data_IF_119382666715
#
_entry.id   IF_119382666715
#
_cell.length_a   1.000
_cell.length_b   1.000
_cell.length_c   1.000
_cell.angle_alpha   90.00
_cell.angle_beta   90.00
_cell.angle_gamma   90.00
#
_symmetry.space_group_name_H-M   'P 1'
#
loop_
_entity.id
_entity.type
_entity.pdbx_description
1 polymer ?
#
# COMPACT_ATOMS: atom_id res chain seq x y z
N UNK A 1 -5.78 -13.62 76.28
CA UNK A 1 -6.39 -14.62 75.06
C UNK A 1 -7.10 -13.85 74.51
N UNK A 2 -7.71 -12.93 73.79
CA UNK A 2 -8.07 -12.18 72.95
C UNK A 2 -7.20 -11.04 72.07
N UNK A 3 -6.45 -10.53 72.84
CA UNK A 3 -5.52 -9.97 72.15
C UNK A 3 -4.59 -10.47 71.56
N UNK A 4 -4.14 -11.56 72.04
CA UNK A 4 -2.78 -12.37 71.39
C UNK A 4 -3.29 -13.05 69.95
N UNK A 5 -4.96 -13.37 69.92
CA UNK A 5 -5.60 -13.92 68.75
C UNK A 5 -5.81 -13.00 67.83
N UNK A 6 -6.00 -11.60 68.42
CA UNK A 6 -6.22 -10.82 67.10
C UNK A 6 -4.87 -10.14 66.82
N UNK A 7 -3.46 -10.23 67.30
CA UNK A 7 -2.75 -9.90 67.10
C UNK A 7 -1.75 -10.87 66.27
N UNK A 8 -2.42 -12.54 66.81
CA UNK A 8 -1.72 -13.32 65.16
C UNK A 8 -2.31 -13.53 64.20
N UNK A 9 -3.76 -13.05 64.42
CA UNK A 9 -4.45 -13.18 63.08
C UNK A 9 -4.33 -11.66 61.76
N UNK A 10 -3.99 -10.94 62.32
CA UNK A 10 -3.30 -9.86 62.02
C UNK A 10 -1.94 -10.00 60.93
N UNK A 11 -1.09 -10.89 61.97
CA UNK A 11 -0.12 -11.48 61.30
C UNK A 11 0.06 -12.35 60.22
N UNK A 12 -0.45 -12.72 60.34
CA UNK A 12 -1.29 -14.07 59.45
C UNK A 12 -1.84 -13.56 57.97
N UNK A 13 -2.48 -12.42 57.92
CA UNK A 13 -3.15 -11.94 56.77
C UNK A 13 -2.21 -11.02 56.46
N UNK A 14 -1.14 -10.03 57.26
CA UNK A 14 -0.02 -9.65 56.58
C UNK A 14 0.61 -10.43 55.64
N UNK A 15 1.25 -11.35 56.63
CA UNK A 15 1.92 -12.50 55.80
C UNK A 15 1.42 -12.74 54.12
N UNK A 16 -0.12 -13.13 54.48
CA UNK A 16 -0.40 -13.85 53.14
C UNK A 16 -0.61 -12.46 52.39
N UNK A 17 -0.50 -11.48 52.40
CA UNK A 17 -0.90 -10.48 51.70
C UNK A 17 0.79 -10.20 50.87
N UNK A 18 1.80 -9.98 51.88
CA UNK A 18 3.10 -9.59 51.61
C UNK A 18 3.25 -11.00 50.69
N UNK A 19 3.40 -12.51 51.08
CA UNK A 19 3.39 -13.17 50.34
C UNK A 19 2.79 -13.39 48.94
N UNK A 20 1.86 -13.09 48.56
CA UNK A 20 0.99 -13.07 47.28
C UNK A 20 1.12 -11.69 46.50
N UNK A 21 1.38 -10.69 47.24
CA UNK A 21 2.13 -9.36 46.64
C UNK A 21 3.31 -9.95 45.76
N UNK A 22 4.37 -10.59 46.33
CA UNK A 22 5.65 -10.58 46.20
C UNK A 22 5.73 -11.40 45.27
N UNK A 23 4.99 -13.01 45.40
CA UNK A 23 5.22 -13.90 44.43
C UNK A 23 4.14 -13.11 42.93
N UNK A 24 2.72 -12.86 42.90
CA UNK A 24 2.85 -12.06 41.73
C UNK A 24 3.79 -10.99 41.07
N UNK A 25 4.06 -9.93 41.83
CA UNK A 25 5.70 -9.77 41.29
C UNK A 25 6.63 -10.05 40.46
N UNK A 26 7.16 -11.66 41.40
CA UNK A 26 8.31 -12.03 40.73
C UNK A 26 8.10 -13.12 39.84
N UNK A 27 6.64 -13.53 39.94
CA UNK A 27 5.85 -14.35 38.77
C UNK A 27 5.77 -13.42 37.25
N UNK A 28 4.97 -12.52 37.36
CA UNK A 28 4.99 -11.00 36.41
C UNK A 28 6.22 -11.07 35.58
N UNK A 29 7.19 -9.92 37.03
CA UNK A 29 8.85 -9.71 36.29
C UNK A 29 9.64 -10.98 35.72
N UNK A 30 9.92 -12.23 36.59
CA UNK A 30 10.70 -13.35 35.85
C UNK A 30 9.92 -13.64 34.45
N UNK A 31 8.29 -13.75 34.35
CA UNK A 31 7.85 -14.11 33.18
C UNK A 31 7.96 -12.93 32.31
N UNK A 32 8.17 -12.04 32.17
CA UNK A 32 8.33 -10.60 31.20
C UNK A 32 10.09 -10.97 30.93
N UNK A 33 10.74 -10.84 31.79
CA UNK A 33 12.11 -11.11 31.67
C UNK A 33 12.29 -12.40 30.77
N UNK A 34 11.89 -13.75 31.20
CA UNK A 34 11.54 -15.03 30.26
C UNK A 34 11.13 -14.80 28.57
N UNK A 35 10.25 -14.10 28.80
CA UNK A 35 9.51 -13.65 28.05
C UNK A 35 10.18 -12.88 26.62
N UNK A 36 10.79 -12.00 27.45
CA UNK A 36 12.06 -11.23 26.85
C UNK A 36 13.29 -11.97 26.36
N UNK A 37 13.37 -12.73 27.16
CA UNK A 37 14.36 -13.67 26.80
C UNK A 37 14.05 -14.44 25.51
N UNK A 38 13.43 -15.07 25.64
CA UNK A 38 12.71 -16.26 24.39
C UNK A 38 12.51 -15.03 23.32
N UNK A 39 11.92 -14.14 23.07
CA UNK A 39 11.42 -13.28 21.90
C UNK A 39 13.16 -12.78 21.38
N UNK A 40 14.33 -12.45 22.44
CA UNK A 40 15.50 -11.87 21.92
C UNK A 40 16.05 -13.69 21.17
N UNK A 41 15.94 -14.60 21.84
CA UNK A 41 16.38 -15.93 21.25
C UNK A 41 16.21 -16.29 20.10
N UNK A 42 14.70 -16.36 20.12
CA UNK A 42 14.30 -16.03 18.66
C UNK A 42 14.44 -15.28 17.52
N UNK A 43 14.50 -14.07 17.49
CA UNK A 43 14.91 -12.73 17.01
C UNK A 43 16.16 -12.95 16.71
N UNK A 44 17.26 -13.47 17.10
CA UNK A 44 18.86 -13.75 16.86
C UNK A 44 18.65 -15.27 15.91
N UNK A 45 17.68 -16.37 16.14
CA UNK A 45 17.34 -17.31 15.37
C UNK A 45 16.89 -16.82 13.70
N UNK A 46 16.14 -16.06 13.79
CA UNK A 46 15.75 -15.39 12.39
C UNK A 46 16.40 -14.38 11.61
N UNK A 47 17.22 -13.69 12.69
CA UNK A 47 18.07 -13.13 12.29
C UNK A 47 19.66 -14.11 11.64
N UNK A 48 19.70 -15.23 11.79
CA UNK A 48 20.47 -16.10 11.11
C UNK A 48 19.77 -16.57 10.05
N UNK A 49 18.73 -16.70 10.29
CA UNK A 49 18.33 -17.18 8.22
C UNK A 49 17.89 -15.99 7.63
N UNK A 50 18.23 -14.51 7.95
CA UNK A 50 17.73 -13.20 6.91
C UNK A 50 20.03 -12.89 6.85
N UNK A 51 20.36 -13.35 7.68
CA UNK A 51 22.06 -14.12 7.45
C UNK A 51 22.73 -14.84 6.37
N UNK A 52 21.82 -15.80 6.58
CA UNK A 52 21.98 -17.08 5.50
C UNK A 52 21.41 -16.82 4.28
N UNK A 53 20.38 -16.14 4.11
CA UNK A 53 19.78 -15.64 2.67
C UNK A 53 20.64 -14.44 2.24
N UNK A 54 21.42 -13.75 2.55
CA UNK A 54 22.22 -12.52 2.19
C UNK A 54 23.77 -12.83 2.08
N UNK A 55 23.82 -14.20 2.33
CA UNK A 55 25.25 -14.72 2.22
C UNK A 55 25.00 -16.06 0.91
N UNK A 56 23.87 -16.61 0.51
CA UNK A 56 23.76 -16.83 -0.64
C UNK A 56 24.03 -16.03 -1.71
N UNK A 57 23.13 -14.83 -1.82
CA UNK A 57 23.44 -13.56 -2.17
C UNK A 57 25.18 -13.32 -2.61
N UNK A 58 25.65 -12.94 -1.91
CA UNK A 58 27.29 -12.95 -1.23
C UNK A 58 27.73 -13.77 -2.36
N UNK A 59 27.66 -14.78 -2.59
CA UNK A 59 28.57 -15.92 -3.13
C UNK A 59 28.89 -15.51 -4.81
N UNK A 60 27.47 -14.69 -5.25
CA UNK A 60 27.66 -14.15 -6.78
C UNK A 60 28.41 -12.91 -6.68
N UNK A 61 29.18 -12.39 -5.86
CA UNK A 61 29.56 -10.52 -5.75
C UNK A 61 29.71 -10.63 -7.07
N UNK A 62 29.71 -9.25 -7.84
CA UNK A 62 29.87 -8.65 -9.08
C UNK A 62 29.04 -9.72 -10.33
N UNK A 63 28.37 -10.25 -10.00
CA UNK A 63 27.29 -10.97 -11.03
C UNK A 63 25.57 -10.45 -10.91
N UNK A 64 24.69 -10.94 -11.76
CA UNK A 64 23.67 -10.24 -11.37
C UNK A 64 22.75 -11.26 -10.42
N UNK A 65 21.77 -10.52 -9.69
CA UNK A 65 20.74 -11.39 -9.00
C UNK A 65 19.91 -12.48 -9.42
N UNK A 66 19.66 -12.73 -10.74
CA UNK A 66 19.07 -13.74 -11.52
C UNK A 66 19.73 -14.80 -11.49
N UNK A 67 21.01 -14.43 -11.31
CA UNK A 67 22.18 -16.02 -11.48
C UNK A 67 21.97 -16.18 -10.09
N UNK A 68 21.88 -16.00 -8.93
CA UNK A 68 21.65 -16.49 -7.74
C UNK A 68 20.69 -17.19 -7.31
N UNK A 69 19.58 -16.98 -8.31
CA UNK A 69 17.97 -17.37 -8.43
C UNK A 69 17.97 -18.70 -7.76
N UNK A 70 18.21 -19.55 -9.04
CA UNK A 70 18.34 -21.40 -8.25
C UNK A 70 18.79 -21.38 -6.79
N UNK A 71 20.21 -21.12 -6.66
CA UNK A 71 20.34 -21.35 -5.26
C UNK A 71 19.60 -20.97 -4.26
N UNK A 72 19.39 -19.87 -4.29
CA UNK A 72 18.20 -19.01 -3.31
C UNK A 72 17.12 -20.31 -2.96
N UNK A 73 16.39 -20.31 -4.23
CA UNK A 73 15.00 -20.83 -4.11
C UNK A 73 15.29 -22.28 -3.74
N UNK A 74 16.37 -22.70 -3.59
CA UNK A 74 16.91 -24.36 -3.05
C UNK A 74 17.05 -24.37 -2.14
N UNK A 75 18.26 -23.29 -1.54
CA UNK A 75 18.68 -23.51 0.15
C UNK A 75 17.98 -23.18 1.66
N UNK A 76 16.65 -22.04 0.83
CA UNK A 76 15.83 -21.44 1.70
C UNK A 76 14.22 -22.26 1.62
N UNK A 77 14.16 -22.48 2.86
CA UNK A 77 12.77 -23.72 2.61
C UNK A 77 11.65 -22.22 2.46
N UNK A 78 10.60 -23.32 2.13
CA UNK A 78 9.08 -21.39 1.98
C UNK A 78 9.18 -20.96 3.02
N UNK A 79 9.30 -21.53 4.77
CA UNK A 79 8.73 -21.13 5.86
C UNK A 79 9.77 -19.67 6.47
N UNK A 80 11.37 -19.96 5.80
CA UNK A 80 12.50 -19.19 5.47
C UNK A 80 12.15 -18.23 4.58
N UNK A 81 11.68 -18.21 3.73
CA UNK A 81 11.31 -17.42 2.18
C UNK A 81 10.38 -16.45 3.41
N UNK A 82 9.50 -16.77 3.81
CA UNK A 82 8.43 -16.15 4.35
C UNK A 82 8.71 -15.23 5.71
N UNK A 83 9.63 -15.87 6.49
CA UNK A 83 10.53 -15.41 7.32
C UNK A 83 11.50 -13.58 7.22
N UNK A 84 11.96 -13.58 6.09
CA UNK A 84 12.75 -12.78 5.63
C UNK A 84 12.91 -12.11 4.44
N UNK A 85 11.92 -12.29 3.14
CA UNK A 85 11.76 -12.07 1.83
C UNK A 85 11.13 -10.90 1.91
N UNK A 86 10.37 -10.35 3.03
CA UNK A 86 9.96 -8.39 3.29
C UNK A 86 11.24 -7.98 3.12
N UNK A 87 11.74 -7.94 4.52
CA UNK A 87 13.16 -7.71 5.03
C UNK A 87 14.25 -7.17 3.72
N UNK A 88 14.64 -8.20 3.31
CA UNK A 88 15.60 -8.36 2.29
C UNK A 88 15.17 -7.33 0.99
N UNK A 89 13.88 -7.23 0.25
CA UNK A 89 13.05 -6.02 -0.22
C UNK A 89 13.23 -4.75 0.11
N UNK A 90 13.03 -4.73 1.01
CA UNK A 90 12.96 -3.45 2.03
C UNK A 90 14.43 -2.94 2.35
N UNK A 91 15.27 -3.92 2.74
CA UNK A 91 16.98 -3.64 2.64
C UNK A 91 17.36 -3.14 1.03
N UNK A 92 16.51 -3.51 -0.32
CA UNK A 92 17.33 -3.03 -1.33
C UNK A 92 17.66 -4.22 -2.34
N UNK A 93 17.68 -5.07 -1.82
CA UNK A 93 18.01 -6.21 -2.37
C UNK A 93 16.11 -6.56 -3.77
N UNK A 94 16.68 -6.60 -4.84
CA UNK A 94 16.05 -6.19 -5.87
C UNK A 94 14.69 -7.93 -6.18
N UNK A 95 14.01 -8.02 -5.76
CA UNK A 95 12.93 -8.68 -6.03
C UNK A 95 12.16 -8.69 -6.70
N UNK A 96 11.70 -9.47 -8.13
CA UNK A 96 10.59 -9.10 -8.94
C UNK A 96 9.45 -9.85 -8.78
N UNK A 97 8.45 -9.28 -8.70
CA UNK A 97 6.79 -9.88 -8.60
C UNK A 97 7.05 -10.18 -10.36
N UNK A 98 6.35 -11.37 -11.36
CA UNK A 98 6.47 -12.00 -12.48
C UNK A 98 5.00 -10.81 -12.50
N UNK A 99 5.67 -10.36 -14.28
CA UNK A 99 4.17 -9.75 -15.11
C UNK A 99 2.98 -10.39 -14.81
N UNK A 100 2.97 -11.49 -14.69
CA UNK A 100 1.69 -12.30 -14.23
C UNK A 100 1.07 -12.01 -12.92
N UNK A 101 1.73 -10.71 -12.04
CA UNK A 101 0.94 -10.33 -11.02
C UNK A 101 0.05 -11.62 -9.57
N UNK A 102 1.60 -12.62 -10.19
CA UNK A 102 1.13 -14.06 -8.84
C UNK A 102 2.00 -13.72 -8.39
N UNK A 103 2.20 -13.42 -7.21
CA UNK A 103 3.56 -13.93 -6.19
C UNK A 103 2.95 -15.07 -6.19
N UNK A 104 4.47 -15.82 -6.13
CA UNK A 104 5.01 -17.24 -5.88
C UNK A 104 6.01 -17.72 -4.80
N UNK A 105 5.37 -17.74 -3.47
CA UNK A 105 6.91 -17.88 -2.86
C UNK A 105 7.76 -18.87 -2.96
N UNK A 106 7.13 -19.97 -3.74
CA UNK A 106 8.17 -20.93 -3.53
C UNK A 106 9.02 -20.69 -5.29
N UNK A 107 9.01 -19.78 -5.86
CA UNK A 107 9.92 -19.57 -7.09
C UNK A 107 10.04 -17.85 -7.00
N UNK A 108 10.89 -17.59 -5.97
CA UNK A 108 11.46 -15.97 -6.25
C UNK A 108 12.25 -15.51 -7.22
N UNK A 109 11.63 -14.39 -8.18
CA UNK A 109 12.68 -13.87 -8.81
C UNK A 109 13.35 -12.50 -8.59
N UNK A 110 14.87 -12.15 -8.88
CA UNK A 110 15.30 -11.41 -8.77
C UNK A 110 15.44 -10.52 -9.88
N UNK A 111 14.98 -9.04 -9.98
CA UNK A 111 16.06 -8.24 -11.15
C UNK A 111 17.39 -8.45 -11.68
N UNK A 112 17.61 -8.12 -12.74
CA UNK A 112 18.98 -8.27 -13.46
C UNK A 112 19.68 -6.81 -13.36
N UNK A 113 20.07 -6.98 -11.82
CA UNK A 113 20.78 -5.66 -11.26
C UNK A 113 22.24 -6.83 -10.93
N UNK A 114 23.16 -6.14 -11.11
CA UNK A 114 24.85 -6.78 -10.36
C UNK A 114 24.74 -6.22 -8.95
N UNK A 115 24.79 -7.50 -7.90
CA UNK A 115 25.62 -7.59 -6.88
C UNK A 115 26.51 -6.75 -6.26
N UNK A 116 26.89 -5.75 -5.21
CA UNK A 116 27.61 -5.20 -4.96
C UNK A 116 27.77 -6.01 -3.64
N UNK A 117 29.06 -6.63 -3.44
CA UNK A 117 29.06 -7.37 -2.05
C UNK A 117 29.27 -6.33 -0.85
N UNK A 118 29.70 -5.15 -1.23
CA UNK A 118 30.02 -4.40 0.04
C UNK A 118 28.62 -4.11 0.32
N UNK A 119 27.73 -3.73 -0.18
CA UNK A 119 26.26 -3.49 -0.03
C UNK A 119 25.41 -4.43 0.85
N UNK A 120 25.57 -5.39 0.52
CA UNK A 120 25.37 -7.23 1.02
C UNK A 120 26.07 -6.84 2.38
N UNK A 121 27.07 -6.84 2.69
CA UNK A 121 28.37 -6.79 3.80
C UNK A 121 27.48 -5.52 4.48
N UNK A 122 27.04 -4.31 4.16
CA UNK A 122 26.12 -3.58 5.14
C UNK A 122 25.19 -4.08 5.70
N UNK A 123 24.34 -4.67 5.00
CA UNK A 123 22.90 -5.17 4.97
C UNK A 123 22.90 -6.50 6.01
N UNK A 124 23.80 -7.17 5.64
CA UNK A 124 23.88 -8.09 6.65
C UNK A 124 24.60 -7.51 8.19
N UNK A 125 25.02 -6.76 8.42
CA UNK A 125 25.92 -5.78 9.83
C UNK A 125 24.91 -5.48 10.45
N UNK A 126 24.04 -4.66 9.76
CA UNK A 126 22.32 -4.05 9.85
C UNK A 126 21.27 -5.27 10.98
N UNK A 127 21.41 -5.97 10.05
CA UNK A 127 20.37 -7.32 10.26
C UNK A 127 21.05 -8.01 11.69
N UNK A 128 22.45 -8.02 11.64
CA UNK A 128 22.59 -8.98 12.91
C UNK A 128 22.96 -7.65 14.26
N UNK A 129 22.92 -6.35 13.75
CA UNK A 129 22.80 -5.25 15.11
C UNK A 129 21.21 -4.91 15.47
N UNK A 130 20.47 -5.79 14.51
CA UNK A 130 19.13 -6.10 15.03
C UNK A 130 18.23 -4.79 14.92
N UNK A 131 18.72 -3.76 13.81
CA UNK A 131 18.36 -2.81 13.63
C UNK A 131 16.93 -2.73 12.52
N UNK A 132 16.95 -4.26 12.35
CA UNK A 132 16.07 -4.61 11.22
C UNK A 132 14.46 -5.62 11.40
N UNK A 133 15.08 -6.12 12.90
CA UNK A 133 14.06 -7.16 13.50
C UNK A 133 12.70 -7.06 13.26
N UNK A 134 12.03 -5.67 13.14
CA UNK A 134 10.30 -5.37 13.01
C UNK A 134 10.11 -5.96 12.06
N UNK A 135 11.24 -6.21 10.65
CA UNK A 135 10.88 -6.60 9.18
C UNK A 135 10.98 -7.82 8.92
N UNK A 136 11.46 -8.77 10.13
CA UNK A 136 10.90 -10.21 10.03
C UNK A 136 9.57 -10.62 10.64
N UNK A 137 9.32 -11.43 9.75
CA UNK A 137 7.83 -12.18 9.91
C UNK A 137 6.56 -10.90 8.99
N UNK A 138 7.19 -9.93 8.56
CA UNK A 138 5.89 -9.32 8.01
C UNK A 138 5.26 -10.40 6.82
N UNK A 139 3.94 -10.23 6.61
CA UNK A 139 3.08 -11.03 5.89
C UNK A 139 3.44 -10.99 4.36
N UNK A 140 4.46 -11.78 3.53
CA UNK A 140 5.06 -11.73 2.54
C UNK A 140 3.96 -11.90 1.55
N UNK A 141 2.93 -12.33 1.05
CA UNK A 141 1.83 -12.72 0.59
C UNK A 141 1.16 -11.03 0.19
N UNK A 142 1.03 -10.41 1.59
CA UNK A 142 0.09 -9.50 1.64
C UNK A 142 1.03 -8.42 1.48
N UNK A 143 2.59 -8.14 1.71
CA UNK A 143 3.27 -7.18 1.08
C UNK A 143 3.79 -7.33 -0.35
N UNK A 144 3.95 -8.22 -1.10
CA UNK A 144 3.95 -8.37 -2.17
C UNK A 144 2.82 -8.02 -3.50
N UNK A 145 1.17 -8.77 -2.95
CA UNK A 145 0.39 -8.36 -3.33
C UNK A 145 -0.37 -7.00 -3.28
N UNK A 146 -0.53 -7.11 -1.82
CA UNK A 146 -0.89 -5.08 -1.63
C UNK A 146 -0.84 -4.19 -2.86
N UNK A 147 0.10 -3.73 -3.88
CA UNK A 147 0.24 -3.28 -4.56
C UNK A 147 -0.52 -4.09 -6.09
N UNK A 148 -1.75 -5.30 -6.38
CA UNK A 148 -1.70 -5.63 -7.29
C UNK A 148 -2.86 -5.04 -7.74
N UNK A 149 -3.83 -4.65 -6.76
CA UNK A 149 -5.04 -4.08 -6.58
C UNK A 149 -4.59 -2.62 -7.28
N UNK A 150 -3.80 -1.96 -6.88
CA UNK A 150 -3.23 -0.45 -6.84
C UNK A 150 -2.86 -0.06 -8.12
N UNK A 151 -1.44 -0.83 -8.48
CA UNK A 151 -1.23 -1.27 -9.80
C UNK A 151 -2.31 -1.82 -11.35
N UNK A 152 -2.97 -2.77 -10.98
CA UNK A 152 -3.83 -2.58 -11.68
C UNK A 152 -4.70 -1.79 -12.58
N UNK A 153 -5.14 -0.81 -11.58
CA UNK A 153 -5.95 0.38 -11.66
C UNK A 153 -5.48 1.30 -11.84
N UNK A 154 -4.49 1.64 -11.76
CA UNK A 154 -3.11 2.68 -11.89
C UNK A 154 -3.09 2.17 -13.54
N UNK A 155 -2.51 0.89 -13.86
CA UNK A 155 -2.26 0.40 -15.38
C UNK A 155 -3.41 0.46 -16.17
N UNK A 156 -4.81 0.41 -15.71
CA UNK A 156 -6.05 0.65 -16.09
C UNK A 156 -6.49 2.15 -16.17
N UNK A 157 -6.20 3.34 -15.88
CA UNK A 157 -6.16 4.66 -15.67
C UNK A 157 -5.13 5.28 -16.83
N UNK A 158 -3.77 4.28 -16.79
CA UNK A 158 -2.77 4.81 -18.04
C UNK A 158 -3.15 4.30 -19.48
N UNK A 159 -3.66 3.05 -19.25
CA UNK A 159 -3.96 2.70 -20.36
C UNK A 159 -4.97 3.56 -21.19
N UNK A 160 -6.15 3.94 -19.82
CA UNK A 160 -7.13 5.00 -20.70
C UNK A 160 -6.69 6.11 -21.48
N UNK A 161 -5.49 7.03 -20.89
CA UNK A 161 -4.80 7.69 -21.07
C UNK A 161 -4.18 7.59 -22.20
N UNK A 162 -3.81 6.72 -22.79
CA UNK A 162 -2.56 6.78 -24.05
C UNK A 162 -3.73 5.85 -25.47
N UNK A 163 -4.66 4.84 -24.79
CA UNK A 163 -5.32 4.67 -25.96
C UNK A 163 -6.77 5.50 -26.13
N UNK A 164 -7.02 5.98 -25.30
CA UNK A 164 -8.52 6.84 -25.37
C UNK A 164 -7.84 8.12 -25.87
N UNK A 165 -7.44 9.15 -24.38
CA UNK A 165 -7.26 10.86 -24.11
C UNK A 165 -6.54 10.93 -25.02
N UNK A 166 -5.15 10.47 -25.13
CA UNK A 166 -3.96 10.85 -26.10
C UNK A 166 -4.26 10.82 -27.93
N UNK A 167 -5.44 9.97 -28.17
CA UNK A 167 -5.99 9.87 -29.24
C UNK A 167 -7.09 10.72 -29.65
N UNK A 168 -7.56 11.15 -28.84
CA UNK A 168 -8.65 12.41 -28.74
C UNK A 168 -8.47 13.29 -29.70
N UNK A 169 -9.52 14.28 -30.26
CA UNK A 169 -9.59 15.63 -30.24
C UNK A 169 -10.49 16.63 -30.10
N UNK A 170 -10.02 18.14 -29.86
CA UNK A 170 -10.74 19.01 -29.55
C UNK A 170 -10.98 19.63 -30.96
N UNK A 171 -12.46 19.54 -30.94
CA UNK A 171 -13.24 20.63 -32.07
C UNK A 171 -14.43 21.81 -31.30
N UNK A 172 -14.01 22.04 -31.41
CA UNK A 172 -14.83 23.71 -30.82
C UNK A 172 -14.26 23.57 -29.68
N UNK A 173 -15.61 22.86 -28.75
CA UNK A 173 -15.83 23.07 -27.40
C UNK A 173 -15.90 21.62 -26.92
N UNK A 174 -16.14 20.86 -28.12
CA UNK A 174 -16.16 19.57 -27.49
C UNK A 174 -15.26 18.32 -27.64
N UNK A 175 -14.67 17.63 -26.78
CA UNK A 175 -13.74 16.16 -26.84
C UNK A 175 -14.13 14.89 -27.88
N UNK A 176 -13.85 14.94 -29.12
CA UNK A 176 -13.92 13.71 -29.81
C UNK A 176 -12.61 12.84 -29.14
N UNK A 177 -13.82 11.41 -28.62
CA UNK A 177 -13.06 10.31 -28.37
C UNK A 177 -12.48 9.59 -29.77
N UNK A 178 -11.79 8.41 -29.75
CA UNK A 178 -11.91 7.38 -30.51
C UNK A 178 -12.54 6.60 -30.95
N UNK A 179 -13.68 6.42 -32.07
CA UNK A 179 -14.66 5.20 -32.38
C UNK A 179 -14.34 3.88 -31.55
N UNK A 180 -15.22 3.36 -31.07
CA UNK A 180 -15.35 2.45 -29.85
C UNK A 180 -14.69 1.90 -28.90
N UNK A 181 -14.12 3.40 -28.71
CA UNK A 181 -13.16 2.90 -27.34
C UNK A 181 -13.65 2.27 -26.31
N UNK A 182 -14.83 2.32 -26.01
CA UNK A 182 -14.96 1.59 -24.84
C UNK A 182 -14.74 -0.28 -24.61
N UNK A 183 -14.90 -0.36 -26.00
CA UNK A 183 -14.57 -1.98 -26.18
C UNK A 183 -13.54 -2.01 -25.78
N UNK A 184 -12.38 -1.61 -25.43
CA UNK A 184 -10.96 -1.49 -25.24
C UNK A 184 -10.68 -2.13 -23.61
N UNK A 185 -11.74 -1.99 -22.99
CA UNK A 185 -12.04 -2.29 -21.72
C UNK A 185 -12.98 -3.06 -21.59
N UNK A 186 -12.74 -4.12 -20.42
CA UNK A 186 -13.89 -5.11 -19.58
C UNK A 186 -14.92 -4.41 -18.63
N UNK A 187 -15.56 -5.09 -18.45
CA UNK A 187 -16.48 -4.17 -17.67
C UNK A 187 -16.15 -3.45 -16.52
N UNK A 188 -15.28 -4.16 -15.42
CA UNK A 188 -14.75 -3.42 -14.47
C UNK A 188 -13.63 -3.00 -14.36
N UNK A 189 -12.83 -2.73 -15.89
CA UNK A 189 -12.56 -1.60 -16.31
C UNK A 189 -12.48 -0.37 -16.63
N UNK A 190 -13.87 -0.53 -17.24
CA UNK A 190 -14.88 0.36 -17.56
C UNK A 190 -15.53 1.64 -15.97
N UNK A 191 -15.62 0.30 -14.93
CA UNK A 191 -16.37 1.04 -14.01
C UNK A 191 -14.91 1.96 -13.06
N UNK A 192 -14.09 0.87 -13.52
CA UNK A 192 -12.43 1.79 -12.50
C UNK A 192 -12.37 2.95 -13.29
N UNK A 193 -12.39 3.11 -14.51
CA UNK A 193 -11.76 4.57 -15.27
C UNK A 193 -13.38 5.61 -15.35
N UNK A 194 -14.32 5.44 -14.96
CA UNK A 194 -15.40 6.04 -15.15
C UNK A 194 -15.28 7.38 -14.48
N UNK A 195 -15.08 7.69 -13.24
CA UNK A 195 -14.73 8.76 -12.89
C UNK A 195 -13.54 9.66 -13.56
N UNK A 196 -12.70 9.10 -13.39
CA UNK A 196 -11.14 9.42 -13.76
C UNK A 196 -11.56 9.97 -15.31
N UNK A 197 -12.46 9.32 -16.55
CA UNK A 197 -13.01 10.04 -17.47
C UNK A 197 -13.16 11.08 -16.99
N UNK A 198 -14.54 11.23 -16.63
CA UNK A 198 -15.43 12.61 -16.03
C UNK A 198 -14.40 13.76 -15.57
N UNK A 199 -13.58 13.40 -14.92
CA UNK A 199 -12.44 14.30 -14.22
C UNK A 199 -11.24 14.53 -15.89
N UNK A 200 -11.03 14.39 -16.85
CA UNK A 200 -10.05 14.44 -17.70
C UNK A 200 -10.90 15.23 -18.98
N UNK A 201 -12.07 15.52 -18.50
CA UNK A 201 -12.70 16.31 -19.41
C UNK A 201 -12.08 18.00 -19.21
N UNK A 202 -11.31 18.04 -19.50
CA UNK A 202 -10.74 19.06 -19.74
C UNK A 202 -9.49 19.76 -21.12
N UNK A 203 -10.11 20.69 -21.33
CA UNK A 203 -9.03 21.43 -22.37
C UNK A 203 -7.84 21.91 -22.32
N UNK A 204 -7.43 21.76 -20.93
CA UNK A 204 -6.13 21.75 -20.51
C UNK A 204 -5.29 20.94 -21.19
N UNK A 205 -5.46 19.72 -21.37
CA UNK A 205 -4.99 18.76 -22.30
C UNK A 205 -4.72 18.71 -23.99
N UNK A 206 -5.15 19.77 -24.56
CA UNK A 206 -5.25 19.95 -26.00
C UNK A 206 -4.45 21.45 -26.34
N UNK A 207 -3.81 21.36 -27.51
CA UNK A 207 -3.15 22.10 -28.30
C UNK A 207 -4.27 22.89 -28.94
N UNK A 208 -3.95 23.96 -29.18
CA UNK A 208 -4.42 25.18 -30.36
C UNK A 208 -4.84 24.77 -31.53
N UNK A 209 -4.42 23.55 -32.12
CA UNK A 209 -4.81 22.63 -33.45
C UNK A 209 -5.53 21.53 -33.29
N UNK A 210 -5.88 21.35 -31.73
CA UNK A 210 -7.37 20.38 -31.64
C UNK A 210 -6.69 18.88 -31.08
N UNK A 211 -5.16 19.26 -31.27
CA UNK A 211 -4.69 17.55 -30.66
C UNK A 211 -3.90 17.48 -29.62
N UNK A 212 -4.07 16.61 -28.57
CA UNK A 212 -4.07 16.78 -27.50
C UNK A 212 -2.16 17.08 -27.13
N UNK A 213 -1.53 17.42 -26.45
CA UNK A 213 0.16 18.27 -25.63
C UNK A 213 0.79 16.64 -25.28
N UNK A 214 1.68 16.47 -25.91
CA UNK A 214 2.21 15.17 -25.70
C UNK A 214 2.81 15.11 -24.19
N UNK A 215 3.33 16.28 -23.92
CA UNK A 215 3.79 16.87 -22.66
C UNK A 215 2.81 16.55 -21.65
N UNK A 216 1.61 17.05 -22.02
CA UNK A 216 0.63 16.93 -20.41
C UNK A 216 0.09 15.54 -20.40
N UNK A 217 0.18 14.55 -21.46
CA UNK A 217 0.05 13.55 -21.10
C UNK A 217 1.03 12.51 -20.71
N UNK A 218 2.13 13.26 -21.08
CA UNK A 218 2.73 12.17 -20.61
C UNK A 218 3.27 12.66 -18.85
N UNK A 219 2.87 13.66 -18.44
CA UNK A 219 2.72 14.19 -17.07
C UNK A 219 1.21 13.56 -16.67
N UNK A 220 0.49 13.45 -17.04
CA UNK A 220 -0.52 12.71 -16.46
C UNK A 220 -0.52 11.22 -15.98
N UNK A 221 0.29 10.88 -17.37
CA UNK A 221 0.87 9.46 -17.07
C UNK A 221 1.52 8.99 -15.84
N UNK A 222 2.75 10.03 -15.27
CA UNK A 222 3.22 10.13 -14.26
C UNK A 222 2.14 10.65 -12.79
N UNK A 223 1.57 11.19 -13.01
CA UNK A 223 0.53 11.20 -12.30
C UNK A 223 0.03 10.45 -11.32
N UNK A 224 -0.57 9.70 -12.67
CA UNK A 224 -1.34 8.35 -12.17
C UNK A 224 -0.25 7.06 -11.25
N UNK A 225 1.26 7.15 -12.15
CA UNK A 225 1.86 6.17 -11.58
C UNK A 225 2.25 6.56 -10.28
N UNK A 226 2.32 7.73 -9.75
CA UNK A 226 2.72 8.26 -8.77
C UNK A 226 1.66 7.82 -7.67
N UNK A 227 0.28 7.70 -8.06
CA UNK A 227 -1.10 7.91 -6.96
C UNK A 227 -1.70 8.97 -6.85
N UNK A 228 -1.09 10.43 -7.87
CA UNK A 228 -2.10 11.32 -7.36
C UNK A 228 -3.96 11.23 -7.68
N UNK A 229 -4.04 9.76 -8.95
CA UNK A 229 -5.26 9.86 -9.47
C UNK A 229 -5.42 9.15 -8.66
N UNK A 230 -5.51 8.31 -7.57
CA UNK A 230 -6.14 6.94 -6.99
C UNK A 230 -7.38 7.47 -6.39
N UNK A 231 -7.46 8.21 -6.06
CA UNK A 231 -9.04 9.03 -5.25
C UNK A 231 -9.71 8.75 -6.32
N UNK A 232 -9.53 8.99 -7.07
CA UNK A 232 -10.50 9.38 -8.69
C UNK A 232 -10.52 7.73 -9.01
N UNK A 233 -9.31 6.88 -9.23
CA UNK A 233 -9.67 5.80 -9.84
C UNK A 233 -10.11 4.99 -9.11
N UNK A 234 -10.47 4.67 -7.30
CA UNK A 234 -10.83 3.93 -6.63
C UNK A 234 -12.16 4.46 -6.36
N UNK A 235 -12.71 5.61 -6.98
CA UNK A 235 -13.90 6.05 -6.31
C UNK A 235 -15.25 5.32 -6.81
N UNK A 236 -16.07 4.68 -6.35
CA UNK A 236 -17.03 3.85 -6.98
C UNK A 236 -17.90 4.67 -7.95
N UNK A 237 -18.20 4.49 -9.60
CA UNK A 237 -18.38 5.40 -10.28
C UNK A 237 -20.22 5.60 -10.02
N UNK A 238 -20.89 4.75 -9.33
CA UNK A 238 -22.41 5.02 -8.94
C UNK A 238 -22.74 5.85 -7.96
N UNK A 239 -22.03 5.85 -6.81
CA UNK A 239 -22.00 6.92 -5.78
C UNK A 239 -21.24 8.24 -6.32
N UNK A 240 -20.69 8.38 -7.32
CA UNK A 240 -19.94 9.53 -7.64
C UNK A 240 -21.28 10.04 -8.80
N UNK A 241 -22.27 9.29 -9.14
CA UNK A 241 -22.97 9.44 -10.39
C UNK A 241 -24.35 10.26 -9.23
N UNK A 242 -24.82 8.99 -8.61
CA UNK A 242 -25.36 10.17 -7.55
C UNK A 242 -25.08 11.16 -7.01
N UNK A 243 -23.94 11.39 -6.61
CA UNK A 243 -23.47 13.07 -5.90
C UNK A 243 -23.92 13.83 -6.94
N UNK A 244 -23.55 13.21 -8.04
CA UNK A 244 -23.21 14.01 -9.25
C UNK A 244 -24.76 15.02 -9.33
N UNK A 245 -25.73 13.97 -9.53
CA UNK A 245 -26.88 14.28 -9.74
C UNK A 245 -27.68 15.20 -8.24
N UNK A 246 -27.51 14.82 -7.48
CA UNK A 246 -27.89 15.55 -6.26
C UNK A 246 -27.14 17.24 -6.14
N UNK A 247 -26.23 17.11 -6.76
CA UNK A 247 -25.70 18.51 -7.04
C UNK A 247 -26.15 19.40 -7.73
N UNK A 248 -26.79 18.34 -8.80
CA UNK A 248 -27.61 19.34 -9.82
C UNK A 248 -29.24 19.32 -9.58
N UNK A 249 -29.57 18.74 -8.74
CA UNK A 249 -30.46 18.89 -7.86
C UNK A 249 -30.78 20.19 -7.09
N UNK A 250 -29.86 20.24 -6.35
CA UNK A 250 -29.49 21.13 -5.60
C UNK A 250 -29.33 22.92 -5.66
N UNK A 251 -28.81 22.79 -6.79
CA UNK A 251 -28.41 24.21 -7.81
C UNK A 251 -29.46 24.31 -8.82
N UNK A 252 -30.58 23.23 -9.35
CA UNK A 252 -32.21 23.44 -9.80
C UNK A 252 -32.98 24.12 -9.09
N UNK A 253 -33.21 23.83 -7.72
CA UNK A 253 -33.58 24.10 -6.37
C UNK A 253 -33.53 25.43 -5.92
N UNK A 254 -31.94 25.78 -6.21
CA UNK A 254 -31.45 27.33 -5.43
C UNK A 254 -31.87 27.90 -6.75
N UNK A 255 -31.50 27.96 -7.74
CA UNK A 255 -31.94 28.78 -8.80
C UNK A 255 -33.13 28.89 -9.26
N UNK A 256 -34.50 28.00 -9.37
CA UNK A 256 -35.91 28.15 -8.41
C UNK A 256 -36.02 28.76 -7.40
N UNK A 257 -35.45 28.90 -6.31
CA UNK A 257 -35.92 29.77 -4.95
C UNK A 257 -35.80 31.12 -5.42
N UNK A 258 -34.73 30.94 -5.91
CA UNK A 258 -33.61 32.50 -5.79
C UNK A 258 -34.50 33.11 -7.22
N UNK A 259 -35.51 32.54 -8.33
CA UNK A 259 -36.04 33.59 -9.37
C UNK A 259 -37.55 33.40 -8.85
N UNK A 260 -37.47 32.65 -7.42
CA UNK A 260 -39.13 32.73 -7.01
C UNK A 260 -38.93 33.94 -6.38
N UNK A 261 -37.96 34.32 -5.57
CA UNK A 261 -37.92 35.18 -4.30
C UNK A 261 -37.79 36.84 -5.31
N UNK A 262 -37.21 36.85 -6.25
CA UNK A 262 -37.11 37.67 -7.08
C UNK A 262 -38.34 38.70 -7.97
N UNK A 263 -39.44 37.55 -8.54
CA UNK A 263 -40.77 37.90 -8.57
C UNK A 263 -41.67 38.25 -7.24
N UNK A 264 -41.29 37.65 -6.48
CA UNK A 264 -42.04 38.11 -5.26
C UNK A 264 -41.35 39.55 -4.67
N UNK A 265 -40.16 39.99 -4.70
CA UNK A 265 -39.83 41.05 -4.49
C UNK A 265 -40.26 42.20 -5.77
N UNK A 266 -40.05 41.83 -7.00
CA UNK A 266 -40.65 42.42 -8.11
C UNK A 266 -42.35 42.86 -7.90
N UNK A 267 -42.96 41.92 -7.44
CA UNK A 267 -44.61 42.16 -7.25
C UNK A 267 -44.83 43.46 -6.28
N UNK A 268 -43.75 42.71 -5.08
CA UNK A 268 -43.84 43.92 -3.72
C UNK A 268 -43.65 45.54 -4.09
N UNK A 269 -42.77 45.71 -5.05
CA UNK A 269 -41.96 46.44 -5.63
C UNK A 269 -43.03 47.79 -6.70
N UNK A 270 -43.77 47.42 -6.96
CA UNK A 270 -44.83 47.27 -8.27
C UNK A 270 -46.28 47.95 -7.08
N UNK A 271 -46.33 47.93 -5.74
CA UNK A 271 -47.54 48.07 -5.20
C UNK A 271 -47.49 48.91 -4.57
#
# INVERSE_FOLDING_TARGET
MEQEIMQNANFEWLATLFVGIFSAFAGTFLGAVLLNHLQKSNMRKNRGTAVKALKILKKYDTKKYGEAKSQFNIELSISEKRAVLVLLHKMGIPIQIPASNKFDIKDIEFADITIDGKEINGIIDQVKGGYCDMLIFNDVEAYFTSNIRVSAVRNTGEKYVKEVLAKSKLVGTTIHYPENWPSLFTLGERLTIGVLHERLVDKSYFQNNGDTSKEAIEKLIREIQIGLWDIYLFWDFDSYQNMQSQRQLANIVQSAVMSQQQIVQNQNSQS
#
